data_IF_783995494772
#
_entry.id   IF_783995494772
#
_cell.length_a   1.000
_cell.length_b   1.000
_cell.length_c   1.000
_cell.angle_alpha   90.00
_cell.angle_beta   90.00
_cell.angle_gamma   90.00
#
_symmetry.space_group_name_H-M   'P 1'
#
loop_
_entity.id
_entity.type
_entity.pdbx_description
1 polymer ?
#
# COMPACT_ATOMS: atom_id res chain seq x y z
N UNK A 1 30.84 12.99 64.86
CA UNK A 1 31.86 12.32 64.07
C UNK A 1 30.68 11.90 63.07
N UNK A 2 30.68 12.61 61.85
CA UNK A 2 29.74 12.56 60.89
C UNK A 2 30.29 11.31 59.47
N UNK A 3 29.90 10.25 59.81
CA UNK A 3 30.36 9.18 58.71
C UNK A 3 29.47 9.63 57.11
N UNK A 4 29.84 9.64 55.95
CA UNK A 4 29.33 10.40 55.14
C UNK A 4 28.32 9.74 54.36
N UNK A 5 27.22 9.98 53.72
CA UNK A 5 26.07 9.65 52.84
C UNK A 5 26.62 9.19 51.48
N UNK A 6 28.51 9.35 51.40
CA UNK A 6 28.82 9.28 49.78
C UNK A 6 29.36 7.85 50.12
N UNK A 7 29.22 7.08 50.96
CA UNK A 7 29.61 5.62 50.64
C UNK A 7 27.90 4.77 50.52
N UNK A 8 27.01 5.20 50.38
CA UNK A 8 25.98 4.40 50.19
C UNK A 8 25.29 4.78 48.51
N UNK A 9 25.98 5.85 47.94
CA UNK A 9 25.59 6.36 46.72
C UNK A 9 26.63 5.64 45.60
N UNK A 10 27.99 4.96 46.01
CA UNK A 10 28.64 4.29 45.17
C UNK A 10 28.39 3.34 45.02
N UNK A 11 27.52 2.79 46.62
CA UNK A 11 27.12 0.87 46.08
C UNK A 11 25.96 0.99 44.93
N UNK A 12 24.75 1.80 45.07
CA UNK A 12 23.87 2.06 44.16
C UNK A 12 23.87 1.69 42.41
N UNK A 13 24.95 2.56 42.37
CA UNK A 13 25.23 2.71 40.90
C UNK A 13 25.89 1.34 40.12
N UNK A 14 26.97 0.30 41.10
CA UNK A 14 26.89 -0.50 40.81
C UNK A 14 26.52 -2.08 40.44
N UNK A 15 25.19 -1.68 41.46
CA UNK A 15 24.10 -2.70 41.63
C UNK A 15 23.61 -2.69 39.87
N UNK A 16 23.49 -1.19 39.92
CA UNK A 16 22.46 -0.45 38.50
C UNK A 16 22.98 -1.30 37.31
N UNK A 17 24.67 -1.07 36.92
CA UNK A 17 24.84 -1.83 35.55
C UNK A 17 25.30 -2.78 35.71
N UNK A 18 25.34 -3.72 36.90
CA UNK A 18 25.74 -5.16 36.83
C UNK A 18 24.22 -5.98 36.41
N UNK A 19 23.02 -5.45 36.74
CA UNK A 19 21.91 -5.52 36.38
C UNK A 19 21.52 -6.08 34.59
N UNK A 20 22.18 -4.40 34.59
CA UNK A 20 21.90 -3.92 32.79
C UNK A 20 22.76 -5.25 31.83
N UNK A 21 23.83 -5.26 32.51
CA UNK A 21 24.73 -6.14 31.93
C UNK A 21 24.27 -7.88 32.06
N UNK A 22 23.80 -8.11 33.01
CA UNK A 22 23.06 -9.53 33.23
C UNK A 22 21.59 -9.49 31.95
N UNK A 23 21.00 -8.36 32.49
CA UNK A 23 19.88 -8.53 31.16
C UNK A 23 20.54 -8.56 29.69
N UNK A 24 21.20 -7.99 29.28
CA UNK A 24 22.51 -7.26 27.69
C UNK A 24 22.79 -9.06 28.16
N UNK A 25 23.26 -9.67 28.39
CA UNK A 25 23.77 -11.32 28.42
C UNK A 25 22.91 -11.93 28.19
N UNK A 26 21.81 -12.20 29.05
CA UNK A 26 20.78 -13.10 29.06
C UNK A 26 20.10 -12.85 27.77
N UNK A 27 19.93 -12.10 27.17
CA UNK A 27 19.32 -11.26 26.06
C UNK A 27 20.13 -11.88 24.22
N UNK A 28 21.74 -12.04 24.76
CA UNK A 28 22.30 -12.53 24.01
C UNK A 28 22.34 -14.13 23.64
N UNK A 29 22.16 -14.81 25.16
CA UNK A 29 22.66 -16.27 25.34
C UNK A 29 20.79 -17.04 25.04
N UNK A 30 19.82 -15.94 24.61
CA UNK A 30 18.71 -16.94 23.94
C UNK A 30 18.89 -16.26 22.22
N UNK A 31 19.75 -16.80 21.97
CA UNK A 31 19.43 -17.53 20.54
C UNK A 31 18.64 -19.05 20.46
N UNK A 32 17.31 -18.37 20.41
CA UNK A 32 16.33 -19.77 20.23
C UNK A 32 16.53 -19.75 18.21
N UNK A 33 17.39 -20.97 18.13
CA UNK A 33 17.82 -21.56 16.96
C UNK A 33 16.69 -22.48 15.96
N UNK A 34 16.40 -21.67 14.90
CA UNK A 34 16.43 -22.80 13.61
C UNK A 34 16.95 -21.94 12.33
N UNK A 35 18.34 -22.40 12.56
CA UNK A 35 18.89 -22.23 11.15
C UNK A 35 18.95 -23.87 10.98
N UNK A 36 18.13 -24.40 10.51
CA UNK A 36 18.42 -25.80 9.54
C UNK A 36 18.68 -25.61 8.25
N UNK A 37 19.99 -25.92 7.85
CA UNK A 37 20.66 -25.54 6.55
C UNK A 37 20.09 -26.82 5.78
N UNK A 38 19.59 -26.54 4.64
CA UNK A 38 19.40 -27.37 3.18
C UNK A 38 21.16 -26.27 2.84
N UNK A 39 21.76 -27.95 2.98
CA UNK A 39 22.99 -27.71 1.67
C UNK A 39 22.14 -28.27 0.50
N UNK A 40 21.96 -27.15 -0.34
CA UNK A 40 21.73 -27.47 -2.22
C UNK A 40 22.99 -28.89 -2.30
N UNK A 41 22.30 -29.83 -2.30
CA UNK A 41 23.14 -31.09 -3.01
C UNK A 41 22.26 -30.71 -4.57
N UNK A 42 23.17 -30.08 -5.07
CA UNK A 42 23.26 -30.53 -6.82
C UNK A 42 23.37 -31.96 -7.30
N UNK A 43 22.75 -33.11 -7.28
CA UNK A 43 22.82 -34.22 -7.78
C UNK A 43 21.23 -34.47 -8.63
N UNK A 44 21.35 -35.07 -9.38
CA UNK A 44 20.97 -35.10 -10.69
C UNK A 44 19.61 -35.47 -10.86
N UNK A 45 18.61 -35.36 -11.52
CA UNK A 45 17.61 -35.83 -13.01
C UNK A 45 16.46 -36.52 -11.85
N UNK A 46 15.36 -36.19 -11.19
CA UNK A 46 14.11 -36.77 -11.58
C UNK A 46 13.04 -35.89 -12.36
N UNK A 47 12.41 -36.20 -14.18
CA UNK A 47 11.49 -36.07 -14.65
C UNK A 47 10.47 -36.83 -14.26
N UNK A 48 9.71 -35.49 -13.78
CA UNK A 48 8.51 -36.32 -13.48
C UNK A 48 7.49 -35.85 -12.25
N UNK A 49 6.83 -34.69 -11.71
CA UNK A 49 6.21 -34.45 -11.11
C UNK A 49 5.89 -32.92 -10.48
N UNK A 50 6.36 -31.96 -11.20
CA UNK A 50 6.68 -30.56 -10.94
C UNK A 50 5.55 -29.56 -11.15
N UNK A 51 4.68 -30.22 -12.57
CA UNK A 51 3.28 -29.50 -12.58
C UNK A 51 2.00 -29.61 -11.22
N UNK A 52 2.07 -30.60 -10.42
CA UNK A 52 0.62 -30.42 -9.64
C UNK A 52 1.24 -29.92 -8.36
N UNK A 53 2.78 -29.67 -8.20
CA UNK A 53 3.10 -28.66 -7.25
C UNK A 53 2.95 -27.66 -7.66
N UNK A 54 3.14 -26.72 -8.61
CA UNK A 54 3.29 -25.32 -8.94
C UNK A 54 1.73 -25.25 -8.97
N UNK A 55 0.93 -25.97 -9.65
CA UNK A 55 -0.72 -25.83 -9.17
C UNK A 55 -1.34 -25.83 -8.12
N UNK A 56 -0.48 -26.95 -7.05
CA UNK A 56 -1.27 -26.56 -5.55
C UNK A 56 -0.81 -25.17 -4.83
N UNK A 57 0.24 -25.11 -5.16
CA UNK A 57 0.69 -23.63 -4.58
C UNK A 57 -0.01 -22.50 -5.45
N UNK A 58 -0.06 -22.44 -6.47
CA UNK A 58 -0.83 -21.54 -6.97
C UNK A 58 -2.54 -21.64 -7.04
N UNK A 59 -2.72 -22.54 -6.05
CA UNK A 59 -4.48 -22.95 -6.06
C UNK A 59 -4.47 -22.21 -4.27
N UNK A 60 -3.38 -22.49 -3.50
CA UNK A 60 -2.90 -22.25 -2.01
C UNK A 60 -3.20 -20.72 -1.89
N UNK A 61 -2.15 -20.35 -2.62
CA UNK A 61 -2.26 -18.77 -2.86
C UNK A 61 -3.33 -17.55 -3.48
N UNK A 62 -3.71 -18.52 -4.25
CA UNK A 62 -5.17 -17.63 -4.32
C UNK A 62 -6.23 -17.87 -3.55
N UNK A 63 -6.65 -18.93 -2.95
CA UNK A 63 -6.91 -19.01 -1.57
C UNK A 63 -6.88 -18.60 -0.33
N UNK A 64 -5.90 -18.01 -0.33
CA UNK A 64 -4.91 -16.73 0.91
C UNK A 64 -5.64 -15.60 0.74
N UNK A 65 -5.37 -15.06 -0.72
CA UNK A 65 -5.59 -14.05 -1.63
C UNK A 65 -7.37 -13.37 -1.24
N UNK A 66 -7.82 -14.41 -1.77
CA UNK A 66 -9.60 -14.41 -1.02
C UNK A 66 -9.81 -14.18 0.19
N UNK A 67 -9.16 -15.34 0.89
CA UNK A 67 -9.74 -14.95 2.23
C UNK A 67 -9.30 -13.60 2.91
N UNK A 68 -7.93 -13.15 2.57
CA UNK A 68 -7.86 -11.82 2.86
C UNK A 68 -8.53 -10.91 2.31
N UNK A 69 -8.87 -10.74 0.97
CA UNK A 69 -9.40 -9.73 0.60
C UNK A 69 -11.16 -10.00 1.56
N UNK A 70 -11.49 -11.04 1.63
CA UNK A 70 -12.82 -11.27 2.44
C UNK A 70 -13.00 -10.27 3.76
N UNK A 71 -11.46 -10.38 4.72
CA UNK A 71 -11.54 -10.02 5.92
C UNK A 71 -11.21 -8.46 5.67
N UNK A 72 -10.46 -7.84 4.46
CA UNK A 72 -10.73 -6.59 4.48
C UNK A 72 -12.41 -5.83 3.89
N UNK A 73 -12.73 -6.96 2.93
CA UNK A 73 -14.17 -6.71 2.82
C UNK A 73 -15.09 -6.13 4.27
N UNK A 74 -15.23 -7.17 5.08
CA UNK A 74 -15.96 -7.36 6.37
C UNK A 74 -15.48 -6.19 7.21
N UNK A 75 -13.92 -5.63 7.19
CA UNK A 75 -13.74 -4.75 7.98
C UNK A 75 -14.37 -3.46 7.35
N UNK A 76 -14.36 -2.90 6.22
CA UNK A 76 -15.02 -2.19 5.44
C UNK A 76 -16.36 -2.33 5.37
N UNK A 77 -17.10 -3.01 5.44
CA UNK A 77 -18.17 -2.98 5.70
C UNK A 77 -18.62 -2.48 7.14
N UNK A 78 -18.07 -2.90 8.23
CA UNK A 78 -17.91 -2.97 9.75
C UNK A 78 -18.12 -1.16 9.90
N UNK A 79 -16.96 -0.65 9.34
CA UNK A 79 -17.01 0.71 9.88
C UNK A 79 -17.52 1.67 8.99
N UNK A 80 -17.84 0.86 7.55
CA UNK A 80 -19.26 1.93 6.89
C UNK A 80 -20.54 1.94 7.82
N UNK A 81 -20.72 1.12 8.06
CA UNK A 81 -22.19 0.45 8.86
C UNK A 81 -22.07 1.79 10.56
N UNK A 82 -21.18 1.24 11.03
CA UNK A 82 -20.66 2.47 11.70
C UNK A 82 -20.73 4.07 11.66
N UNK A 83 -20.28 3.83 10.74
CA UNK A 83 -20.08 5.41 10.12
C UNK A 83 -21.82 6.04 9.88
N UNK A 84 -22.41 5.41 8.85
CA UNK A 84 -23.54 5.43 8.91
C UNK A 84 -24.14 5.77 9.97
N UNK A 85 -24.13 4.75 11.07
CA UNK A 85 -24.68 4.91 12.37
C UNK A 85 -24.60 6.87 12.66
N UNK A 86 -23.60 6.98 12.99
CA UNK A 86 -23.02 7.91 13.49
C UNK A 86 -23.91 9.40 12.73
N UNK A 87 -23.32 9.07 11.18
CA UNK A 87 -23.60 10.64 10.59
C UNK A 87 -24.80 10.71 10.29
N UNK A 88 -26.30 9.77 10.41
CA UNK A 88 -27.60 9.95 10.01
C UNK A 88 -27.99 10.83 8.56
N UNK A 89 -27.16 10.37 7.94
CA UNK A 89 -27.40 10.77 6.55
C UNK A 89 -27.11 9.66 5.46
N UNK A 90 -27.68 9.69 4.91
CA UNK A 90 -27.53 9.34 3.30
C UNK A 90 -26.64 10.72 2.49
N UNK A 91 -24.92 10.67 2.35
CA UNK A 91 -24.45 11.64 1.90
C UNK A 91 -24.41 11.50 0.54
N UNK A 92 -24.72 12.55 -0.67
CA UNK A 92 -25.39 12.40 -1.93
C UNK A 92 -24.27 12.67 -2.18
N UNK A 93 -23.50 11.84 -3.43
CA UNK A 93 -22.48 11.67 -4.13
C UNK A 93 -22.40 13.18 -5.17
N UNK A 94 -21.39 14.11 -4.76
CA UNK A 94 -20.78 15.13 -5.68
C UNK A 94 -20.54 14.75 -6.80
N UNK A 95 -20.00 15.44 -7.91
CA UNK A 95 -19.16 15.53 -8.98
C UNK A 95 -17.66 15.12 -8.80
N UNK A 96 -17.45 15.90 -6.95
CA UNK A 96 -15.78 15.91 -6.84
C UNK A 96 -15.57 14.56 -5.70
N UNK A 97 -16.55 14.18 -5.54
CA UNK A 97 -16.10 12.33 -4.66
C UNK A 97 -16.03 11.81 -5.96
N UNK A 98 -16.22 11.89 -7.60
CA UNK A 98 -16.20 10.63 -8.47
C UNK A 98 -15.45 11.19 -8.86
N UNK A 99 -14.71 12.33 -9.29
CA UNK A 99 -13.26 12.51 -9.98
C UNK A 99 -12.45 11.61 -9.99
N UNK A 100 -11.83 10.82 -8.71
CA UNK A 100 -11.00 9.52 -8.37
C UNK A 100 -11.27 8.34 -8.90
N UNK A 101 -12.56 8.44 -9.51
CA UNK A 101 -13.20 6.67 -9.88
C UNK A 101 -12.91 6.88 -12.10
N UNK A 102 -11.77 5.69 -12.36
CA UNK A 102 -11.83 6.06 -13.62
C UNK A 102 -12.39 4.71 -14.23
N UNK A 103 -13.16 5.31 -14.88
CA UNK A 103 -13.64 4.22 -15.57
C UNK A 103 -13.12 3.58 -16.66
N UNK A 104 -13.44 1.87 -16.98
CA UNK A 104 -13.77 0.87 -18.04
C UNK A 104 -14.75 0.24 -18.44
N UNK A 105 -15.03 0.82 -19.44
CA UNK A 105 -16.95 0.03 -19.93
C UNK A 105 -16.72 -0.66 -20.68
N UNK A 106 -15.43 -1.20 -21.08
CA UNK A 106 -14.95 -2.77 -21.79
C UNK A 106 -15.49 -3.59 -20.73
N UNK A 107 -14.53 -3.52 -20.29
CA UNK A 107 -14.54 -4.95 -18.64
C UNK A 107 -15.71 -4.35 -17.34
N UNK A 108 -15.81 -3.41 -17.61
CA UNK A 108 -16.82 -3.11 -16.15
C UNK A 108 -16.26 -2.97 -14.85
N UNK A 109 -14.95 -1.89 -15.05
CA UNK A 109 -14.24 -1.61 -13.58
C UNK A 109 -14.33 -0.27 -13.47
N UNK A 110 -14.48 -0.03 -12.60
CA UNK A 110 -14.15 1.25 -11.58
C UNK A 110 -12.70 0.91 -10.75
N UNK A 111 -11.75 1.83 -11.25
CA UNK A 111 -10.71 2.10 -10.47
C UNK A 111 -10.55 3.38 -9.96
N UNK A 112 -10.35 3.53 -8.28
CA UNK A 112 -10.23 4.17 -7.10
C UNK A 112 -8.75 4.69 -7.26
N UNK A 113 -8.41 5.67 -8.14
CA UNK A 113 -6.56 5.80 -7.94
C UNK A 113 -6.20 6.91 -6.34
N UNK A 114 -5.24 6.48 -5.70
CA UNK A 114 -5.07 7.30 -4.40
C UNK A 114 -3.26 7.33 -5.25
N UNK A 115 -3.23 8.70 -4.91
CA UNK A 115 -1.81 8.56 -4.69
C UNK A 115 -0.63 8.20 -4.08
N UNK A 116 0.19 7.53 -4.85
CA UNK A 116 1.55 7.04 -4.20
C UNK A 116 1.11 5.43 -4.23
N UNK A 117 0.13 5.00 -4.57
CA UNK A 117 0.12 3.54 -4.00
C UNK A 117 0.17 2.78 -5.36
N UNK A 118 1.24 2.78 -6.75
CA UNK A 118 1.30 2.62 -7.83
C UNK A 118 0.32 3.16 -8.49
N UNK A 119 -0.21 4.21 -8.65
CA UNK A 119 -1.21 5.00 -9.70
C UNK A 119 -0.90 5.14 -10.90
N UNK A 120 0.07 5.67 -10.98
CA UNK A 120 0.99 5.75 -12.42
C UNK A 120 0.72 4.13 -13.27
N UNK A 121 1.16 3.53 -12.56
CA UNK A 121 1.20 1.90 -13.33
C UNK A 121 -0.56 1.49 -13.64
N UNK A 122 -1.13 1.75 -12.34
CA UNK A 122 -2.56 1.36 -12.83
C UNK A 122 -3.38 2.04 -13.68
N UNK A 123 -2.97 3.39 -13.89
CA UNK A 123 -3.39 4.15 -15.20
C UNK A 123 -2.75 3.80 -16.36
N UNK A 124 -1.81 3.45 -16.40
CA UNK A 124 -1.05 2.82 -17.50
C UNK A 124 -1.67 1.44 -18.30
N UNK A 125 -2.09 0.98 -17.33
CA UNK A 125 -2.74 -0.49 -17.19
C UNK A 125 -4.83 0.00 -17.83
N UNK A 126 -5.08 0.98 -17.05
CA UNK A 126 -6.23 1.49 -17.54
C UNK A 126 -6.29 1.96 -19.30
N UNK A 127 -5.17 2.69 -19.38
CA UNK A 127 -4.94 3.08 -20.82
C UNK A 127 -4.74 1.95 -22.05
N UNK A 128 -4.32 0.85 -21.48
CA UNK A 128 -4.26 -0.44 -22.29
C UNK A 128 -5.76 -0.80 -22.55
N UNK A 129 -6.17 -1.26 -21.58
CA UNK A 129 -7.58 -1.70 -21.52
C UNK A 129 -8.63 -0.95 -22.08
N UNK A 130 -8.21 0.05 -22.11
CA UNK A 130 -9.28 1.53 -22.56
C UNK A 130 -9.14 1.91 -24.17
N UNK A 131 -7.88 1.59 -24.40
CA UNK A 131 -7.22 2.69 -25.20
C UNK A 131 -8.09 1.88 -26.47
N UNK A 132 -8.10 0.82 -27.14
CA UNK A 132 -8.64 0.23 -28.32
C UNK A 132 -7.29 0.04 -29.07
N UNK A 133 -6.57 -0.95 -28.50
CA UNK A 133 -4.99 -0.73 -29.25
C UNK A 133 -4.22 0.13 -29.45
N UNK A 134 -4.61 1.45 -29.29
CA UNK A 134 -3.59 2.38 -29.21
C UNK A 134 -2.71 2.30 -28.84
N UNK A 135 -2.78 1.80 -27.04
CA UNK A 135 -1.40 1.37 -26.37
C UNK A 135 -1.16 -0.23 -26.55
N UNK A 136 -0.41 -1.05 -26.07
CA UNK A 136 0.07 -2.58 -26.01
C UNK A 136 0.39 -2.92 -24.77
N UNK A 137 1.72 -1.74 -24.60
CA UNK A 137 2.41 -2.16 -23.60
C UNK A 137 2.56 -1.00 -22.20
N UNK A 138 1.91 -1.15 -21.45
CA UNK A 138 1.83 -0.03 -20.18
C UNK A 138 2.97 0.38 -19.99
N UNK A 139 4.33 -0.44 -19.92
CA UNK A 139 5.37 0.34 -19.67
C UNK A 139 6.07 1.31 -20.52
N UNK A 140 5.62 1.37 -21.52
CA UNK A 140 5.99 2.21 -22.48
C UNK A 140 5.14 3.44 -23.06
N UNK A 141 4.22 3.50 -21.81
CA UNK A 141 3.62 4.62 -21.52
C UNK A 141 4.18 5.65 -21.05
N UNK A 142 4.98 7.23 -21.25
CA UNK A 142 5.27 8.11 -20.52
C UNK A 142 4.36 8.15 -18.99
N UNK A 143 5.04 8.49 -17.97
CA UNK A 143 4.50 8.77 -16.99
C UNK A 143 3.61 10.14 -16.98
N UNK A 144 3.76 11.55 -17.67
CA UNK A 144 3.36 12.70 -17.75
C UNK A 144 1.99 12.17 -18.80
N UNK A 145 2.31 11.17 -19.39
CA UNK A 145 1.39 11.26 -20.76
C UNK A 145 0.13 10.34 -19.93
N UNK A 146 0.39 9.68 -19.09
CA UNK A 146 -0.57 8.62 -17.91
C UNK A 146 -1.51 9.53 -17.14
N UNK A 147 -0.87 10.74 -16.79
CA UNK A 147 -1.31 11.66 -15.34
C UNK A 147 -2.15 12.85 -16.27
N UNK A 148 -2.06 12.55 -17.82
CA UNK A 148 -3.16 13.78 -18.61
C UNK A 148 -4.36 13.35 -18.50
N UNK A 149 -5.52 14.22 -17.98
CA UNK A 149 -7.15 14.02 -17.68
C UNK A 149 -7.47 13.21 -18.36
N UNK A 150 -7.36 13.85 -20.28
CA UNK A 150 -8.62 13.37 -21.10
C UNK A 150 -7.97 12.00 -21.40
N UNK A 151 -6.93 11.41 -21.28
CA UNK A 151 -6.92 10.06 -21.28
C UNK A 151 -7.63 9.14 -20.71
N UNK A 152 -8.10 9.56 -19.95
CA UNK A 152 -8.82 8.23 -19.10
C UNK A 152 -10.54 9.29 -18.80
N UNK A 153 -11.47 8.24 -18.88
CA UNK A 153 -12.77 8.84 -18.28
C UNK A 153 -13.30 9.16 -17.06
N UNK A 154 -13.44 9.80 -15.67
CA UNK A 154 -13.76 9.82 -14.99
C UNK A 154 -15.05 9.38 -14.69
N UNK A 155 -15.17 9.19 -13.50
CA UNK A 155 -17.06 8.74 -13.30
C UNK A 155 -17.52 10.24 -13.19
N UNK A 156 -17.19 11.20 -12.61
CA UNK A 156 -17.98 12.54 -12.83
C UNK A 156 -18.25 13.07 -13.64
N UNK A 157 -17.92 12.66 -15.36
CA UNK A 157 -18.21 13.16 -16.04
C UNK A 157 -19.50 12.36 -17.35
N UNK A 158 -19.63 11.19 -16.47
CA UNK A 158 -20.93 10.59 -16.79
C UNK A 158 -22.00 11.66 -15.89
N UNK A 159 -23.85 10.87 -16.84
CA UNK A 159 -24.48 11.93 -16.69
C UNK A 159 -25.24 10.96 -15.00
N UNK A 160 -26.05 11.70 -14.05
CA UNK A 160 -27.02 11.37 -13.30
C UNK A 160 -26.86 9.22 -13.19
N UNK A 161 -28.11 9.15 -14.08
CA UNK A 161 -28.24 7.32 -14.08
C UNK A 161 -27.11 6.71 -15.07
N UNK A 162 -26.09 7.00 -15.60
CA UNK A 162 -24.74 6.39 -16.23
C UNK A 162 -24.24 6.19 -14.63
N UNK A 163 -24.01 6.82 -14.01
CA UNK A 163 -23.30 6.91 -13.05
C UNK A 163 -23.94 5.51 -12.29
N UNK A 164 -24.77 5.91 -11.32
CA UNK A 164 -26.17 4.64 -10.94
C UNK A 164 -25.78 3.70 -11.43
N UNK A 165 -25.49 3.34 -12.88
CA UNK A 165 -25.16 1.81 -13.44
C UNK A 165 -24.04 1.63 -13.20
N UNK A 166 -23.43 1.93 -13.52
CA UNK A 166 -21.76 2.02 -13.35
C UNK A 166 -21.59 1.48 -11.58
N UNK A 167 -22.05 2.12 -10.79
CA UNK A 167 -21.56 1.87 -9.45
C UNK A 167 -22.61 0.76 -9.14
N UNK A 168 -23.83 0.27 -9.68
CA UNK A 168 -24.38 -0.98 -9.46
C UNK A 168 -23.37 -2.01 -10.15
N UNK A 169 -23.49 -1.86 -11.11
CA UNK A 169 -22.67 -3.59 -11.70
C UNK A 169 -21.51 -3.20 -12.41
N UNK A 170 -20.20 -2.37 -12.52
CA UNK A 170 -19.05 -2.98 -12.04
C UNK A 170 -18.35 -3.18 -10.98
N UNK A 171 -17.65 -4.04 -11.23
CA UNK A 171 -16.28 -4.17 -10.37
C UNK A 171 -15.30 -3.04 -9.81
N UNK A 172 -15.90 -2.52 -8.58
CA UNK A 172 -15.38 -1.25 -7.59
C UNK A 172 -13.68 -2.11 -7.64
N UNK A 173 -12.13 -1.69 -7.59
CA UNK A 173 -11.47 -1.37 -6.93
C UNK A 173 -10.12 -0.23 -6.36
N UNK A 174 -9.52 -1.16 -6.05
CA UNK A 174 -8.72 0.32 -5.04
C UNK A 174 -7.02 -0.39 -4.30
N UNK A 175 -6.19 0.00 -4.67
CA UNK A 175 -4.72 -0.01 -4.40
C UNK A 175 -4.61 1.07 -2.73
N UNK A 176 -4.14 -0.19 -1.90
CA UNK A 176 -3.56 1.13 -0.98
C UNK A 176 -2.34 0.19 -0.30
N UNK A 177 -1.91 1.21 0.47
CA UNK A 177 -0.14 1.26 0.58
C UNK A 177 0.13 1.37 2.09
N UNK A 178 1.21 0.79 2.67
CA UNK A 178 0.86 1.12 4.24
C UNK A 178 1.22 2.49 4.41
N UNK A 179 0.42 3.38 4.99
CA UNK A 179 0.55 4.77 5.47
C UNK A 179 1.69 5.50 5.39
N UNK A 180 2.71 5.18 6.02
CA UNK A 180 4.20 5.38 6.55
C UNK A 180 4.98 5.60 5.09
N UNK A 181 5.02 4.55 4.68
CA UNK A 181 5.72 4.27 3.32
C UNK A 181 4.81 4.91 2.27
N UNK A 182 3.52 5.43 1.83
CA UNK A 182 3.25 6.04 1.28
C UNK A 182 3.60 7.64 1.28
N UNK A 183 3.44 7.55 2.97
CA UNK A 183 3.93 9.09 3.12
C UNK A 183 5.70 9.73 2.79
N UNK A 184 6.26 8.58 2.79
CA UNK A 184 8.15 8.95 2.91
C UNK A 184 8.47 8.82 1.06
N UNK A 185 7.21 7.98 -0.08
CA UNK A 185 7.35 8.21 -0.82
C UNK A 185 6.73 9.57 -1.62
N UNK A 186 5.76 9.80 -1.08
CA UNK A 186 5.07 11.17 -1.14
C UNK A 186 6.17 12.22 -1.15
N UNK A 187 6.95 12.59 0.05
CA UNK A 187 7.64 13.05 0.73
C UNK A 187 8.96 13.24 -1.04
N UNK A 188 9.88 12.06 -1.03
CA UNK A 188 10.76 11.88 -1.93
C UNK A 188 10.13 12.43 -2.74
N UNK A 189 9.14 12.16 -3.42
CA UNK A 189 8.27 12.58 -4.47
C UNK A 189 8.50 14.58 -4.80
N UNK A 190 8.13 14.74 -3.82
CA UNK A 190 7.92 16.02 -3.85
C UNK A 190 9.11 17.11 -3.46
N UNK A 191 9.59 16.37 -2.14
CA UNK A 191 10.82 17.28 -1.95
C UNK A 191 12.08 17.51 -1.88
N UNK A 192 12.51 15.95 -3.03
CA UNK A 192 13.64 15.69 -2.93
C UNK A 192 14.43 15.42 -4.03
N UNK A 193 13.10 15.60 -5.19
CA UNK A 193 13.89 15.51 -6.77
C UNK A 193 14.15 17.11 -6.68
N UNK A 194 15.12 16.93 -7.46
CA UNK A 194 16.09 18.43 -7.76
C UNK A 194 14.78 19.35 -8.96
N UNK A 195 13.78 18.48 -9.62
CA UNK A 195 13.57 18.81 -10.70
C UNK A 195 12.31 19.39 -10.29
N UNK A 196 11.86 19.11 -9.14
CA UNK A 196 10.26 19.92 -8.59
C UNK A 196 10.88 21.53 -8.96
N UNK A 197 10.66 21.98 -9.42
CA UNK A 197 11.45 23.84 -8.64
C UNK A 197 10.08 24.15 -8.69
N UNK A 198 9.45 24.14 -9.51
CA UNK A 198 7.94 24.75 -9.25
C UNK A 198 7.51 24.50 -8.02
N UNK A 199 7.56 23.77 -7.38
CA UNK A 199 7.27 23.07 -6.07
C UNK A 199 8.27 24.38 -4.68
N UNK A 200 9.52 24.21 -5.36
CA UNK A 200 10.39 24.78 -4.12
C UNK A 200 9.78 26.31 -4.56
N UNK A 201 10.21 26.47 -5.55
CA UNK A 201 9.68 28.23 -5.92
C UNK A 201 8.23 28.66 -5.02
N UNK A 202 7.30 27.95 -5.47
CA UNK A 202 6.04 28.63 -4.57
C UNK A 202 6.17 28.75 -3.31
N UNK A 203 7.03 27.52 -2.40
CA UNK A 203 7.13 27.50 -0.66
C UNK A 203 8.04 28.48 -0.57
N UNK A 204 9.61 29.18 -1.32
CA UNK A 204 10.81 29.90 -0.85
C UNK A 204 9.84 31.45 -1.41
N UNK A 205 8.82 31.64 -1.54
CA UNK A 205 8.16 32.57 -2.22
C UNK A 205 7.45 33.08 -1.32
N UNK A 206 6.58 32.16 -0.07
CA UNK A 206 5.49 32.36 0.52
C UNK A 206 6.22 32.78 2.09
N UNK A 207 7.58 32.64 1.98
CA UNK A 207 8.62 32.92 3.14
C UNK A 207 9.46 34.51 3.07
N UNK A 208 9.17 35.47 1.95
CA UNK A 208 9.81 36.47 2.01
C UNK A 208 8.79 37.76 1.98
#
# INVERSE_FOLDING_TARGET
MRKSRVCRMAVATCLGSFALMIFYFQGCLNPADDRRGLKGVWSGKAKGGLGRHLHKTDTLDDLDAQEMQRRRRALLNGICAAHNMVTRKRRILTPDDLKHLVVDDNHGLLYCYVPKVACTNWKRVMMVLTGDGKYRDPLKIPANEAHVPSNLKALSEYSTPEINYRLRNYLKFIFVREPFERLVSAYRNKFTRKYNTAFHKRRSEEHT
#
